data_IF_737004014842
#
_entry.id   IF_737004014842
#
_cell.length_a   1.000
_cell.length_b   1.000
_cell.length_c   1.000
_cell.angle_alpha   90.00
_cell.angle_beta   90.00
_cell.angle_gamma   90.00
#
_symmetry.space_group_name_H-M   'P 1'
#
loop_
_entity.id
_entity.type
_entity.pdbx_description
1 polymer ?
#
# COMPACT_ATOMS: atom_id res chain seq x y z
N UNK A 1 11.56 -3.85 19.06
CA UNK A 1 10.65 -2.92 19.44
C UNK A 1 10.52 -2.17 18.08
N UNK A 2 11.02 -2.23 17.10
CA UNK A 2 11.58 -1.81 15.88
C UNK A 2 10.36 -2.49 15.06
N UNK A 3 9.83 -3.55 15.51
CA UNK A 3 8.44 -4.75 14.82
C UNK A 3 7.07 -3.76 14.63
N UNK A 4 6.93 -3.30 15.60
CA UNK A 4 5.66 -2.42 15.96
C UNK A 4 5.31 -1.28 15.03
N UNK A 5 6.29 -0.65 14.74
CA UNK A 5 6.08 0.33 13.44
C UNK A 5 5.85 0.05 12.59
N UNK A 6 6.78 -0.97 11.99
CA UNK A 6 6.65 -1.32 10.90
C UNK A 6 5.42 -2.40 10.55
N UNK A 7 4.96 -2.97 11.45
CA UNK A 7 3.52 -3.91 11.05
C UNK A 7 2.67 -2.37 11.08
N UNK A 8 2.63 -1.88 11.74
CA UNK A 8 1.81 -0.30 11.53
C UNK A 8 1.38 0.15 10.49
N UNK A 9 2.69 0.29 9.93
CA UNK A 9 3.19 1.29 8.72
C UNK A 9 2.19 0.68 7.52
N UNK A 10 2.82 -1.09 7.74
CA UNK A 10 2.50 -1.96 6.41
C UNK A 10 0.71 -1.61 6.75
N UNK A 11 0.19 -2.54 7.65
CA UNK A 11 -1.21 -1.94 8.11
C UNK A 11 -2.10 -0.94 7.58
N UNK A 12 -1.61 0.63 7.31
CA UNK A 12 -2.06 1.44 6.73
C UNK A 12 -2.13 1.61 5.62
N UNK A 13 -0.96 0.91 5.07
CA UNK A 13 -0.63 0.75 3.26
C UNK A 13 -1.35 0.17 2.67
N UNK A 14 -1.90 -1.73 3.65
CA UNK A 14 -2.92 -2.38 2.94
C UNK A 14 -4.32 -1.81 3.35
N UNK A 15 -4.87 -1.00 4.34
CA UNK A 15 -6.04 -0.15 4.53
C UNK A 15 -6.37 0.71 3.34
N UNK A 16 -5.46 1.38 2.88
CA UNK A 16 -5.09 2.38 1.73
C UNK A 16 -5.38 1.56 0.58
N UNK A 17 -4.63 0.10 0.41
CA UNK A 17 -4.68 -0.40 -0.84
C UNK A 17 -6.16 -0.86 -0.76
N UNK A 18 -6.76 -1.32 0.53
CA UNK A 18 -8.42 -1.82 0.25
C UNK A 18 -9.12 -0.86 -0.58
N UNK A 19 -9.03 0.34 0.61
CA UNK A 19 -10.17 1.49 -0.12
C UNK A 19 -9.49 1.95 -1.59
N UNK A 20 -8.67 1.68 -1.81
CA UNK A 20 -8.47 2.36 -3.27
C UNK A 20 -9.03 1.14 -4.48
N UNK A 21 -8.39 0.08 -4.32
CA UNK A 21 -9.19 -1.09 -4.24
C UNK A 21 -11.09 -1.21 -4.76
N UNK A 22 -11.30 -0.63 -3.45
CA UNK A 22 -12.89 -0.76 -3.35
C UNK A 22 -13.15 -0.09 -4.22
N UNK A 23 -12.72 1.74 -4.55
CA UNK A 23 -13.34 2.39 -5.12
C UNK A 23 -13.50 2.07 -6.50
N UNK A 24 -12.21 1.44 -7.08
CA UNK A 24 -12.05 0.74 -8.46
C UNK A 24 -13.38 0.29 -8.54
N UNK A 25 -13.25 -1.07 -7.80
CA UNK A 25 -14.39 -2.27 -8.01
C UNK A 25 -15.85 -1.93 -8.32
N UNK A 26 -15.96 -0.85 -7.33
CA UNK A 26 -17.56 -0.24 -7.27
C UNK A 26 -17.74 0.69 -8.27
N UNK A 27 -16.87 0.67 -9.09
CA UNK A 27 -17.01 1.52 -10.59
C UNK A 27 -17.66 3.17 -10.22
N UNK A 28 -17.16 3.57 -9.09
CA UNK A 28 -17.27 4.75 -8.52
C UNK A 28 -16.30 6.30 -9.08
N UNK A 29 -15.27 5.42 -10.56
CA UNK A 29 -13.98 6.43 -10.91
C UNK A 29 -15.23 6.74 -12.08
N UNK A 30 -15.01 8.06 -12.12
CA UNK A 30 -15.53 8.99 -13.03
C UNK A 30 -15.10 9.17 -14.26
N UNK A 31 -13.61 8.68 -14.90
CA UNK A 31 -12.90 9.09 -15.94
C UNK A 31 -11.69 8.10 -16.14
N UNK A 32 -11.17 8.00 -16.87
CA UNK A 32 -10.24 7.34 -17.26
C UNK A 32 -8.68 7.77 -16.61
N UNK A 33 -8.85 9.20 -16.20
CA UNK A 33 -7.43 10.05 -15.80
C UNK A 33 -7.68 9.62 -14.01
N UNK A 34 -8.96 9.45 -13.63
CA UNK A 34 -9.19 9.51 -12.26
C UNK A 34 -8.62 7.75 -11.99
N UNK A 35 -9.01 6.67 -12.98
CA UNK A 35 -8.40 5.58 -12.96
C UNK A 35 -7.04 5.07 -13.01
N UNK A 36 -6.56 5.78 -13.96
CA UNK A 36 -4.85 5.78 -13.78
C UNK A 36 -3.85 6.44 -12.81
N UNK A 37 -4.73 7.45 -12.69
CA UNK A 37 -4.59 7.84 -11.11
C UNK A 37 -4.40 7.08 -9.47
N UNK A 38 -5.70 6.60 -9.86
CA UNK A 38 -5.96 5.48 -8.46
C UNK A 38 -4.73 4.39 -8.84
N UNK A 39 -4.90 3.52 -9.76
CA UNK A 39 -4.03 2.36 -10.17
C UNK A 39 -2.38 2.79 -9.84
N UNK A 40 -1.86 4.04 -10.50
CA UNK A 40 -0.32 4.59 -9.84
C UNK A 40 -0.12 5.19 -8.44
N UNK A 41 -1.48 5.00 -7.55
CA UNK A 41 -1.43 4.96 -5.63
C UNK A 41 -1.48 3.89 -5.63
N UNK A 42 -2.22 2.90 -5.84
CA UNK A 42 -1.90 1.44 -5.50
C UNK A 42 -0.53 0.64 -6.05
N UNK A 43 -0.19 1.30 -7.05
CA UNK A 43 1.50 0.61 -7.64
C UNK A 43 2.71 1.11 -6.56
N UNK A 44 2.14 2.68 -5.86
CA UNK A 44 3.39 3.48 -5.35
C UNK A 44 3.24 2.51 -3.88
N UNK A 45 1.78 2.38 -3.42
CA UNK A 45 1.33 1.42 -1.94
C UNK A 45 2.00 0.25 -2.11
N UNK A 46 2.09 -0.50 -3.33
CA UNK A 46 2.78 -1.85 -3.23
C UNK A 46 4.07 -1.64 -3.46
N UNK A 47 4.55 -0.73 -3.73
CA UNK A 47 6.30 -0.61 -3.85
C UNK A 47 6.70 -0.37 -2.44
N UNK A 48 6.30 0.66 -1.37
CA UNK A 48 6.43 0.71 -0.55
C UNK A 48 6.30 0.05 0.53
N UNK A 49 5.26 -1.07 0.23
CA UNK A 49 5.04 -2.29 1.28
C UNK A 49 6.34 -3.06 1.29
N UNK A 50 6.73 -3.63 -0.35
CA UNK A 50 7.83 -4.19 -0.20
C UNK A 50 9.50 -4.09 -0.23
N UNK A 51 9.39 -2.87 0.44
CA UNK A 51 10.68 -2.02 0.86
C UNK A 51 10.82 -2.29 2.41
N UNK A 52 9.47 -1.65 2.92
CA UNK A 52 8.99 -2.11 4.11
C UNK A 52 9.96 -3.41 4.66
N UNK A 53 9.09 -4.85 3.81
CA UNK A 53 9.18 -5.80 4.12
C UNK A 53 10.84 -6.09 4.00
N UNK A 54 11.33 -5.73 2.96
CA UNK A 54 12.63 -6.11 3.02
C UNK A 54 13.57 -5.58 3.82
N UNK A 55 13.11 -4.39 4.76
CA UNK A 55 13.66 -3.34 5.95
C UNK A 55 13.60 -4.39 6.97
N UNK A 56 11.95 -5.10 7.43
CA UNK A 56 12.20 -5.97 8.47
C UNK A 56 12.85 -7.16 8.38
N UNK A 57 13.18 -7.58 7.34
CA UNK A 57 14.11 -9.08 7.32
C UNK A 57 15.14 -8.49 7.69
N UNK A 58 16.10 -7.20 6.79
CA UNK A 58 16.98 -6.93 6.94
C UNK A 58 17.47 -6.58 8.85
N UNK A 59 16.24 -5.73 9.45
CA UNK A 59 16.66 -5.45 10.94
C UNK A 59 16.31 -7.36 12.08
N UNK A 60 15.47 -8.36 11.40
CA UNK A 60 15.84 -9.15 11.92
C UNK A 60 16.92 -9.97 11.61
N UNK A 61 17.82 -9.41 11.06
CA UNK A 61 19.40 -10.43 10.51
C UNK A 61 20.35 -9.87 11.75
N UNK A 62 19.88 -8.58 12.16
CA UNK A 62 20.90 -8.32 13.21
C UNK A 62 20.18 -8.43 14.76
#
# INVERSE_FOLDING_TARGET
MSDNILALLRKKINDEVSVLSDHLASGAVSNMEEYRRTCGKIEGCEWVYSEIVELEKRLDEF
#
